data_IF_877166219327
#
_entry.id   IF_877166219327
#
_cell.length_a   1.000
_cell.length_b   1.000
_cell.length_c   1.000
_cell.angle_alpha   90.00
_cell.angle_beta   90.00
_cell.angle_gamma   90.00
#
_symmetry.space_group_name_H-M   'P 1'
#
loop_
_entity.id
_entity.type
_entity.pdbx_description
1 polymer ?
#
# COMPACT_ATOMS: atom_id res chain seq x y z
N UNK A 1 -19.78 -35.52 10.50
CA UNK A 1 -20.39 -34.14 11.02
C UNK A 1 -20.21 -33.27 12.02
N UNK A 2 -18.76 -32.74 12.09
CA UNK A 2 -18.38 -32.12 13.20
C UNK A 2 -19.59 -30.42 13.06
N UNK A 3 -20.21 -30.67 14.06
CA UNK A 3 -21.00 -29.28 14.75
C UNK A 3 -20.49 -28.47 15.30
N UNK A 4 -19.92 -27.36 14.64
CA UNK A 4 -19.76 -26.05 15.26
C UNK A 4 -20.64 -25.41 15.91
N UNK A 5 -20.62 -24.79 16.93
CA UNK A 5 -21.58 -23.76 17.74
C UNK A 5 -20.98 -22.51 17.54
N UNK A 6 -21.61 -21.66 16.22
CA UNK A 6 -21.41 -20.64 15.92
C UNK A 6 -21.65 -19.77 17.40
N UNK A 7 -20.63 -18.73 17.47
CA UNK A 7 -20.72 -17.92 18.83
C UNK A 7 -21.01 -16.64 18.45
N UNK A 8 -20.60 -16.18 17.67
CA UNK A 8 -20.86 -14.83 16.62
C UNK A 8 -20.57 -15.09 14.94
N UNK A 9 -21.46 -14.31 13.97
CA UNK A 9 -21.45 -14.41 13.18
C UNK A 9 -21.55 -12.81 12.31
N UNK A 10 -20.64 -12.49 12.24
CA UNK A 10 -21.21 -10.80 11.44
C UNK A 10 -20.54 -11.14 10.24
N UNK A 11 -20.82 -10.71 9.39
CA UNK A 11 -21.09 -10.36 7.53
C UNK A 11 -19.65 -9.51 7.42
N UNK A 12 -19.43 -8.38 8.21
CA UNK A 12 -18.00 -8.08 7.68
C UNK A 12 -16.70 -8.36 9.15
N UNK A 13 -16.75 -9.62 9.67
CA UNK A 13 -16.03 -9.73 10.43
C UNK A 13 -14.63 -10.13 8.97
N UNK A 14 -13.46 -9.64 9.66
CA UNK A 14 -11.93 -10.40 8.97
C UNK A 14 -11.53 -11.58 9.29
N UNK A 15 -11.72 -11.84 10.54
CA UNK A 15 -11.67 -12.88 10.75
C UNK A 15 -12.65 -14.23 9.99
N UNK A 16 -12.40 -15.20 9.43
CA UNK A 16 -12.95 -16.09 8.81
C UNK A 16 -13.32 -17.30 9.66
N UNK A 17 -14.49 -18.18 9.98
CA UNK A 17 -14.90 -18.91 10.70
C UNK A 17 -14.36 -20.31 9.69
N UNK A 18 -14.73 -20.21 9.01
CA UNK A 18 -14.45 -21.57 7.76
C UNK A 18 -14.26 -21.08 6.18
N UNK A 19 -12.91 -21.37 5.61
CA UNK A 19 -12.30 -20.95 4.75
C UNK A 19 -12.30 -22.46 3.76
N UNK A 20 -13.22 -22.50 2.15
CA UNK A 20 -12.74 -23.42 1.55
C UNK A 20 -11.78 -22.92 0.58
N UNK A 21 -10.87 -23.63 0.55
CA UNK A 21 -10.07 -23.74 -0.19
C UNK A 21 -10.27 -24.09 -2.00
N UNK A 22 -9.90 -22.84 -2.71
CA UNK A 22 -9.56 -23.32 -3.97
C UNK A 22 -8.83 -24.58 -4.35
N UNK A 23 -9.10 -25.30 -5.08
CA UNK A 23 -7.96 -26.31 -5.85
C UNK A 23 -7.30 -25.03 -6.66
N UNK A 24 -6.22 -25.33 -6.10
CA UNK A 24 -4.33 -24.90 -6.65
C UNK A 24 -3.52 -26.33 -6.72
N UNK A 25 -3.91 -26.28 -8.27
CA UNK A 25 -2.90 -26.56 -9.17
C UNK A 25 -1.41 -26.58 -8.82
N UNK A 26 -0.46 -26.48 -7.70
CA UNK A 26 0.50 -26.12 -7.29
C UNK A 26 1.60 -26.53 -8.89
N UNK A 27 1.59 -25.97 -9.57
CA UNK A 27 3.08 -26.44 -10.23
C UNK A 27 4.22 -26.44 -9.07
N UNK A 28 5.09 -27.66 -9.20
CA UNK A 28 6.13 -27.77 -8.32
C UNK A 28 7.77 -26.79 -8.41
N UNK A 29 7.36 -26.09 -9.95
CA UNK A 29 7.95 -25.04 -10.26
C UNK A 29 7.70 -23.77 -10.73
N UNK A 30 7.24 -23.11 -9.82
CA UNK A 30 6.60 -21.57 -10.21
C UNK A 30 7.66 -20.50 -9.84
N UNK A 31 8.05 -19.91 -10.78
CA UNK A 31 8.85 -18.74 -10.71
C UNK A 31 8.40 -17.82 -9.83
N UNK A 32 9.55 -16.66 -9.55
CA UNK A 32 9.14 -15.35 -8.77
C UNK A 32 8.03 -14.97 -9.63
N UNK A 33 8.22 -14.18 -10.69
CA UNK A 33 7.74 -13.29 -11.88
C UNK A 33 6.24 -13.73 -12.03
N UNK A 34 6.18 -15.15 -11.80
CA UNK A 34 4.96 -15.40 -12.27
C UNK A 34 4.08 -15.46 -10.99
N UNK A 35 4.49 -16.22 -9.63
CA UNK A 35 3.99 -15.36 -8.10
C UNK A 35 3.77 -14.36 -8.26
N UNK A 36 4.78 -13.54 -9.12
CA UNK A 36 4.00 -11.85 -8.48
C UNK A 36 2.73 -11.69 -9.48
N UNK A 37 3.12 -11.84 -10.85
CA UNK A 37 1.83 -12.15 -11.88
C UNK A 37 0.65 -12.76 -11.46
N UNK A 38 0.37 -13.81 -10.58
CA UNK A 38 -0.63 -14.46 -10.14
C UNK A 38 -1.04 -13.38 -8.84
N UNK A 39 -0.33 -13.31 -7.65
CA UNK A 39 -1.00 -11.71 -6.61
C UNK A 39 -1.47 -11.30 -7.27
N UNK A 40 -0.69 -9.93 -8.49
CA UNK A 40 -0.97 -8.89 -8.99
C UNK A 40 -3.07 -9.15 -9.44
N UNK A 41 -3.14 -10.71 -10.35
CA UNK A 41 -3.98 -11.03 -10.81
C UNK A 41 -5.51 -11.26 -9.75
N UNK A 42 -5.02 -11.68 -8.44
CA UNK A 42 -5.78 -11.81 -7.44
C UNK A 42 -6.23 -10.27 -7.01
N UNK A 43 -5.04 -9.42 -6.52
CA UNK A 43 -5.62 -8.15 -6.00
C UNK A 43 -6.65 -7.17 -7.12
N UNK A 44 -6.49 -7.58 -8.32
CA UNK A 44 -6.78 -7.12 -9.56
C UNK A 44 -8.16 -7.47 -9.13
N UNK A 45 -8.94 -8.81 -9.38
CA UNK A 45 -10.19 -9.04 -9.04
C UNK A 45 -10.61 -8.82 -7.66
N UNK A 46 -9.84 -8.67 -6.93
CA UNK A 46 -10.66 -8.25 -5.35
C UNK A 46 -10.44 -6.48 -5.28
N UNK A 47 -10.97 -5.82 -6.77
CA UNK A 47 -10.90 -4.73 -6.64
C UNK A 47 -9.94 -3.27 -6.55
N UNK A 48 -8.27 -4.01 -6.59
CA UNK A 48 -7.26 -2.90 -6.40
C UNK A 48 -6.74 -2.71 -8.03
N UNK A 49 -6.42 -1.37 -8.01
CA UNK A 49 -6.42 -0.50 -9.31
C UNK A 49 -4.71 -0.90 -9.59
N UNK A 50 -4.65 -1.79 -10.40
CA UNK A 50 -2.71 -2.02 -10.82
C UNK A 50 -2.64 -0.73 -11.52
N UNK A 51 -1.18 0.25 -11.13
CA UNK A 51 -1.00 1.44 -11.94
C UNK A 51 0.75 0.76 -12.53
N UNK A 52 1.10 1.26 -13.83
CA UNK A 52 2.39 1.02 -13.98
C UNK A 52 2.98 2.15 -13.61
N UNK A 53 3.65 2.50 -12.62
CA UNK A 53 3.84 3.63 -11.86
C UNK A 53 5.65 3.61 -12.11
N UNK A 54 6.44 4.27 -12.14
CA UNK A 54 8.02 3.84 -12.95
C UNK A 54 9.25 4.72 -12.10
N UNK A 55 8.48 5.65 -11.51
CA UNK A 55 9.36 6.72 -10.49
C UNK A 55 8.67 7.72 -9.54
N UNK A 56 9.78 8.39 -9.24
CA UNK A 56 8.91 9.16 -7.84
C UNK A 56 7.95 9.99 -8.22
N UNK A 57 8.33 10.64 -9.03
CA UNK A 57 7.19 11.60 -9.78
C UNK A 57 5.81 11.25 -10.03
N UNK A 58 5.60 9.63 -10.87
CA UNK A 58 4.75 9.16 -11.06
C UNK A 58 3.31 8.72 -9.34
N UNK A 59 4.55 8.53 -8.42
CA UNK A 59 3.94 8.30 -7.29
C UNK A 59 3.52 9.43 -6.76
N UNK A 60 4.49 10.73 -6.66
CA UNK A 60 3.70 12.05 -5.96
C UNK A 60 2.47 13.10 -6.89
N UNK A 61 2.40 12.25 -8.00
CA UNK A 61 1.57 12.96 -8.97
C UNK A 61 -0.07 11.55 -8.69
N UNK A 62 0.29 10.03 -8.26
CA UNK A 62 -0.79 9.61 -8.35
C UNK A 62 -1.08 9.55 -6.73
N UNK A 63 -0.59 10.15 -5.59
CA UNK A 63 -0.80 10.96 -4.84
C UNK A 63 -1.88 12.01 -4.49
N UNK A 64 -1.15 13.14 -5.15
CA UNK A 64 -1.75 14.15 -5.46
C UNK A 64 -3.19 13.90 -5.66
N UNK A 65 -3.31 13.21 -7.19
CA UNK A 65 -4.98 12.49 -7.40
C UNK A 65 -5.68 11.82 -6.68
N UNK A 66 -5.25 10.81 -5.34
CA UNK A 66 -6.14 10.30 -5.04
C UNK A 66 -6.34 11.18 -3.76
N UNK A 67 -5.96 11.72 -3.39
CA UNK A 67 -6.01 13.35 -2.05
C UNK A 67 -6.68 14.11 -2.59
N UNK A 68 -6.95 14.44 -4.25
CA UNK A 68 -7.62 15.30 -4.25
C UNK A 68 -9.15 14.96 -4.26
N UNK A 69 -9.24 13.74 -4.92
CA UNK A 69 -10.46 12.89 -5.03
C UNK A 69 -10.79 12.62 -3.63
N UNK A 70 -10.20 12.38 -3.14
CA UNK A 70 -10.71 12.03 -1.32
C UNK A 70 -11.34 13.24 -0.77
N UNK A 71 -10.49 14.15 -1.21
CA UNK A 71 -11.51 15.73 -0.37
C UNK A 71 -11.76 16.45 -1.01
N UNK A 72 -12.49 16.35 -2.25
CA UNK A 72 -13.40 16.49 -2.93
C UNK A 72 -12.75 17.86 -3.86
N UNK A 73 -10.96 18.25 -3.80
CA UNK A 73 -10.73 19.56 -3.94
C UNK A 73 -9.85 19.39 -5.28
N UNK A 74 -9.51 20.60 -6.10
CA UNK A 74 -7.87 20.42 -6.99
C UNK A 74 -7.24 21.39 -6.13
N UNK A 75 -5.63 20.51 -5.86
CA UNK A 75 -4.82 21.39 -5.14
C UNK A 75 -3.84 22.44 -6.51
N UNK A 76 -3.94 23.96 -6.25
CA UNK A 76 -2.33 24.65 -6.28
C UNK A 76 -1.40 23.97 -6.64
N UNK A 77 -0.07 23.90 -7.46
CA UNK A 77 1.16 23.73 -7.20
C UNK A 77 1.76 24.19 -5.67
N UNK A 78 1.19 25.67 -5.43
CA UNK A 78 1.49 26.37 -3.64
C UNK A 78 0.62 25.16 -2.98
N UNK A 79 -0.37 24.66 -3.04
CA UNK A 79 -1.12 24.24 -1.84
C UNK A 79 -0.59 22.94 -1.88
N UNK A 80 -0.18 22.08 -2.75
CA UNK A 80 0.11 20.63 -3.34
C UNK A 80 1.54 20.76 -2.41
N UNK A 81 2.48 21.59 -2.71
CA UNK A 81 3.70 21.73 -2.36
C UNK A 81 4.39 21.79 -0.65
N UNK A 82 2.74 22.84 -0.31
CA UNK A 82 3.11 22.63 1.27
C UNK A 82 2.61 21.31 1.77
N UNK A 83 1.49 20.90 1.24
CA UNK A 83 0.80 19.86 2.28
C UNK A 83 2.01 18.43 1.82
N UNK A 84 2.82 18.17 0.55
CA UNK A 84 3.80 17.66 0.51
C UNK A 84 4.59 17.47 0.99
N UNK A 85 5.48 18.95 1.47
CA UNK A 85 6.81 19.49 2.54
C UNK A 85 6.48 19.13 3.59
N UNK A 86 5.47 19.97 4.16
CA UNK A 86 5.58 20.51 5.42
C UNK A 86 4.48 19.01 5.94
N UNK A 87 4.05 18.09 5.61
CA UNK A 87 3.29 16.83 6.52
C UNK A 87 3.62 15.72 5.88
N UNK A 88 3.86 15.10 4.51
CA UNK A 88 3.64 14.45 3.96
C UNK A 88 5.21 13.68 3.75
N UNK A 89 6.18 14.40 2.74
CA UNK A 89 7.64 14.23 2.80
C UNK A 89 8.14 14.77 3.56
N UNK A 90 8.09 15.44 4.51
CA UNK A 90 9.14 15.90 5.32
C UNK A 90 10.70 15.42 5.72
N UNK A 91 11.67 15.83 5.43
CA UNK A 91 12.69 15.10 4.81
C UNK A 91 13.65 15.06 6.34
N UNK A 92 13.26 15.08 7.25
CA UNK A 92 13.74 14.39 9.01
C UNK A 92 12.63 14.07 9.73
N UNK A 93 11.76 13.51 8.99
CA UNK A 93 10.66 12.85 10.03
C UNK A 93 10.80 11.64 9.98
N UNK A 94 11.04 11.20 11.30
CA UNK A 94 11.78 10.09 12.01
C UNK A 94 10.36 8.36 11.31
N UNK A 95 10.39 7.45 11.28
CA UNK A 95 9.66 6.71 11.48
C UNK A 95 8.45 6.22 12.03
N UNK A 96 8.70 6.71 13.38
CA UNK A 96 7.99 6.71 14.56
C UNK A 96 7.10 8.22 14.15
N UNK A 97 7.15 9.28 13.49
CA UNK A 97 6.18 10.32 13.44
C UNK A 97 5.54 9.97 12.20
N UNK A 98 5.79 9.32 11.23
CA UNK A 98 5.28 8.56 10.07
C UNK A 98 4.06 8.30 10.47
N UNK A 99 4.37 6.65 11.32
CA UNK A 99 3.34 6.01 11.76
C UNK A 99 2.18 6.75 12.53
N UNK A 100 2.64 7.74 13.41
CA UNK A 100 1.90 8.42 14.71
C UNK A 100 0.88 9.26 13.69
N UNK A 101 1.23 9.62 12.71
CA UNK A 101 0.20 10.23 11.76
C UNK A 101 -0.85 9.25 11.09
N UNK A 102 -0.40 8.35 11.03
CA UNK A 102 -1.39 6.93 10.02
C UNK A 102 -2.22 6.72 10.72
N UNK A 103 -1.61 6.21 12.41
CA UNK A 103 -2.62 5.66 13.76
C UNK A 103 -3.58 6.33 14.10
N UNK A 104 -2.65 7.86 14.69
CA UNK A 104 -3.78 8.88 15.12
C UNK A 104 -4.11 9.51 14.21
N UNK A 105 -4.71 10.95 13.85
CA UNK A 105 -5.52 11.44 13.02
C UNK A 105 -4.88 12.07 11.31
N UNK A 106 -4.65 10.79 10.85
CA UNK A 106 -4.40 11.19 9.19
C UNK A 106 -4.91 12.12 8.77
N UNK A 107 -4.99 13.73 9.04
CA UNK A 107 -5.51 14.92 8.41
C UNK A 107 -4.26 16.39 8.75
N UNK A 108 -4.24 17.16 7.80
CA UNK A 108 -3.48 18.22 7.89
C UNK A 108 -4.42 19.29 7.34
N UNK A 109 -4.72 20.46 8.29
CA UNK A 109 -4.54 22.10 7.96
C UNK A 109 -4.05 22.51 7.08
N UNK A 110 -4.36 22.64 6.17
CA UNK A 110 -4.05 23.74 4.88
C UNK A 110 -4.69 24.71 4.73
N UNK A 111 -3.68 25.76 4.68
CA UNK A 111 -4.12 27.07 4.32
C UNK A 111 -4.19 26.81 2.82
N UNK A 112 -5.11 27.34 2.30
CA UNK A 112 -5.38 27.55 0.99
C UNK A 112 -5.30 29.18 0.19
N UNK A 113 -4.62 29.35 -0.85
CA UNK A 113 -4.64 30.16 -1.97
C UNK A 113 -5.76 31.26 -1.68
N UNK A 114 -7.17 30.56 -1.83
CA UNK A 114 -8.35 31.52 -1.26
C UNK A 114 -8.67 32.09 0.30
N UNK A 115 -7.54 32.16 1.25
CA UNK A 115 -7.66 32.21 2.60
C UNK A 115 -8.39 31.37 3.69
N UNK A 116 -8.53 30.87 2.92
CA UNK A 116 -9.66 29.63 3.75
C UNK A 116 -8.59 28.59 4.34
N UNK A 117 -9.12 28.00 5.45
CA UNK A 117 -8.33 26.96 5.92
C UNK A 117 -9.19 25.44 5.27
N UNK A 118 -8.48 24.61 4.96
CA UNK A 118 -9.23 22.93 4.91
C UNK A 118 -9.13 22.10 5.81
N UNK A 119 -9.44 21.27 6.17
CA UNK A 119 -8.82 20.35 6.89
C UNK A 119 -9.20 19.24 5.93
N UNK A 120 -7.69 18.31 5.46
CA UNK A 120 -7.25 17.79 4.16
C UNK A 120 -7.12 16.13 4.91
N UNK A 121 -7.97 15.55 4.82
CA UNK A 121 -7.24 13.90 5.04
C UNK A 121 -6.95 12.79 4.33
N UNK A 122 -6.02 12.16 4.72
CA UNK A 122 -5.02 11.13 3.99
C UNK A 122 -5.74 10.09 3.75
N UNK A 123 -6.60 9.58 4.83
CA UNK A 123 -6.66 8.18 5.04
C UNK A 123 -8.35 8.60 5.69
N UNK A 124 -9.47 7.98 5.22
CA UNK A 124 -10.64 8.16 5.89
C UNK A 124 -10.87 6.82 6.87
N UNK A 125 -10.88 7.31 8.22
CA UNK A 125 -11.17 5.74 8.66
C UNK A 125 -12.47 5.58 9.52
N UNK A 126 -13.62 6.57 9.52
CA UNK A 126 -14.99 6.33 9.33
C UNK A 126 -15.55 5.59 8.38
N UNK A 127 -15.25 6.04 7.22
CA UNK A 127 -15.65 4.85 6.26
C UNK A 127 -14.88 5.11 5.20
N UNK A 128 -13.97 3.51 5.35
CA UNK A 128 -13.20 2.85 4.89
C UNK A 128 -12.93 2.95 3.69
N UNK A 129 -14.61 2.48 2.71
CA UNK A 129 -14.73 2.63 1.10
C UNK A 129 -14.82 4.12 0.52
N UNK A 130 -14.19 5.17 1.35
CA UNK A 130 -13.74 6.05 0.72
C UNK A 130 -12.47 6.04 0.31
N UNK A 131 -11.65 5.36 0.82
CA UNK A 131 -10.13 5.14 0.47
C UNK A 131 -9.87 4.30 -1.06
N UNK A 132 -8.91 4.71 -1.70
CA UNK A 132 -8.78 4.27 -2.91
C UNK A 132 -7.63 3.15 -2.80
N UNK A 133 -7.83 1.86 -3.12
CA UNK A 133 -6.89 0.67 -3.20
C UNK A 133 -6.40 0.35 -4.23
N UNK A 134 -5.07 0.83 -4.53
CA UNK A 134 -4.18 0.42 -5.78
C UNK A 134 -3.06 -0.24 -5.64
N UNK A 135 -2.51 -1.00 -6.34
CA UNK A 135 -1.21 -2.12 -6.84
C UNK A 135 -0.09 -1.21 -7.27
N UNK A 136 1.27 -1.46 -7.12
CA UNK A 136 2.21 -1.12 -7.84
C UNK A 136 3.18 -2.35 -7.72
N UNK A 137 3.89 -2.91 -8.68
CA UNK A 137 5.05 -3.64 -8.61
C UNK A 137 6.31 -2.89 -9.19
N UNK A 138 7.85 -3.92 -8.55
CA UNK A 138 8.94 -3.05 -8.76
C UNK A 138 8.83 -3.50 -10.50
N UNK A 139 9.28 -2.87 -11.41
CA UNK A 139 9.59 -3.31 -12.84
C UNK A 139 11.46 -2.92 -12.80
N UNK A 140 12.13 -4.02 -12.72
CA UNK A 140 13.56 -4.07 -12.98
C UNK A 140 13.59 -4.74 -13.70
N UNK A 141 14.27 -4.69 -15.14
CA UNK A 141 14.24 -5.44 -16.17
C UNK A 141 15.59 -5.08 -16.85
N UNK A 142 16.35 -5.36 -16.57
CA UNK A 142 17.71 -5.31 -17.64
C UNK A 142 19.00 -5.03 -17.20
N UNK A 143 19.86 -5.63 -16.56
CA UNK A 143 21.75 -5.43 -16.61
C UNK A 143 22.12 -5.54 -15.24
N UNK A 144 21.72 -4.74 -14.05
CA UNK A 144 22.97 -4.76 -12.71
C UNK A 144 21.63 -4.13 -11.59
N UNK A 145 21.22 -5.41 -10.62
CA UNK A 145 21.10 -5.54 -9.82
C UNK A 145 19.92 -6.17 -9.21
N UNK A 146 19.72 -7.66 -8.43
CA UNK A 146 18.97 -8.70 -7.75
C UNK A 146 17.83 -8.72 -8.33
N UNK A 147 17.16 -9.38 -9.19
CA UNK A 147 15.58 -9.69 -9.57
C UNK A 147 14.76 -9.46 -8.13
N UNK A 148 14.40 -8.17 -7.42
CA UNK A 148 13.48 -8.12 -6.36
C UNK A 148 11.86 -7.93 -7.61
N UNK A 149 10.82 -9.05 -6.55
CA UNK A 149 9.61 -9.41 -7.14
C UNK A 149 9.11 -8.95 -6.01
N UNK A 150 8.70 -7.25 -5.81
CA UNK A 150 8.27 -6.88 -4.78
C UNK A 150 7.10 -6.31 -5.05
N UNK A 151 5.81 -6.47 -4.41
CA UNK A 151 4.36 -6.00 -5.00
C UNK A 151 4.02 -4.73 -3.86
N UNK A 152 3.72 -3.60 -3.92
CA UNK A 152 3.08 -2.12 -2.98
C UNK A 152 1.80 -1.93 -3.30
N UNK A 153 0.97 -2.16 -2.32
CA UNK A 153 -0.04 -2.01 -1.67
C UNK A 153 0.19 -0.25 -1.68
N UNK A 154 -0.83 0.33 -2.41
CA UNK A 154 -1.23 2.04 -2.19
C UNK A 154 -2.91 1.89 -1.45
N UNK A 155 -2.65 3.09 -0.78
CA UNK A 155 -3.65 3.48 0.14
C UNK A 155 -3.89 4.77 -0.14
N UNK A 156 -4.85 5.34 -0.91
CA UNK A 156 -4.92 6.54 -1.28
C UNK A 156 -3.34 6.98 -2.05
N UNK A 157 -2.97 6.11 -2.45
CA UNK A 157 -1.64 6.64 -3.22
C UNK A 157 -0.05 6.46 -2.28
N UNK A 158 -0.90 6.40 -0.77
CA UNK A 158 0.47 6.04 0.08
C UNK A 158 0.86 4.73 -0.15
N UNK A 159 2.80 4.46 -0.37
CA UNK A 159 2.96 3.22 0.39
C UNK A 159 2.61 2.65 1.38
N UNK A 160 1.62 1.23 1.99
CA UNK A 160 1.56 1.29 3.39
C UNK A 160 1.53 0.00 3.52
N UNK A 161 1.88 -1.23 2.62
CA UNK A 161 1.69 -2.52 2.59
C UNK A 161 2.50 -2.76 1.38
N UNK A 162 3.81 -3.93 2.01
CA UNK A 162 4.84 -4.06 1.35
C UNK A 162 5.07 -5.63 1.18
N UNK A 163 4.90 -6.06 -0.01
CA UNK A 163 5.16 -7.97 -0.16
C UNK A 163 6.15 -7.92 -1.07
N UNK A 164 7.31 -8.75 -0.38
CA UNK A 164 8.30 -9.44 -0.78
C UNK A 164 8.09 -10.97 -1.17
N UNK A 165 8.29 -11.14 -2.57
CA UNK A 165 7.61 -12.33 -3.34
C UNK A 165 9.03 -13.58 -3.80
N UNK A 166 9.02 -14.59 -3.08
CA UNK A 166 9.59 -15.26 -2.62
C UNK A 166 9.30 -17.09 -3.69
N UNK A 167 10.71 -17.73 -4.39
CA UNK A 167 10.14 -19.12 -5.12
C UNK A 167 9.99 -20.07 -4.14
N UNK A 168 9.39 -21.15 -4.08
CA UNK A 168 9.11 -21.70 -2.85
C UNK A 168 10.52 -23.03 -2.94
N UNK A 169 10.98 -23.01 -1.60
CA UNK A 169 12.47 -23.47 -1.16
C UNK A 169 13.74 -22.86 -0.62
N UNK A 170 12.93 -21.15 -0.56
CA UNK A 170 13.71 -20.45 0.21
C UNK A 170 13.61 -20.62 1.48
N UNK A 171 14.44 -20.63 2.61
CA UNK A 171 13.80 -20.10 3.69
C UNK A 171 13.24 -19.16 4.00
N UNK A 172 12.40 -18.63 4.63
CA UNK A 172 11.84 -17.63 5.42
C UNK A 172 12.87 -16.95 5.97
N UNK A 173 13.67 -17.51 6.92
CA UNK A 173 14.77 -16.48 7.66
C UNK A 173 15.76 -15.58 6.66
N UNK A 174 15.90 -16.45 5.62
CA UNK A 174 16.83 -15.78 4.67
C UNK A 174 16.03 -14.42 4.24
N UNK A 175 14.77 -14.84 4.04
CA UNK A 175 13.34 -13.70 3.25
C UNK A 175 13.60 -12.42 4.32
N UNK A 176 14.00 -12.62 6.15
CA UNK A 176 13.80 -11.56 7.29
C UNK A 176 14.81 -11.45 7.12
N UNK A 177 15.99 -11.67 7.21
CA UNK A 177 17.26 -11.34 6.99
C UNK A 177 17.80 -10.59 5.56
N UNK A 178 17.04 -10.18 4.84
CA UNK A 178 17.02 -8.96 3.59
C UNK A 178 16.26 -8.23 4.23
N UNK A 179 14.89 -8.39 4.71
CA UNK A 179 14.22 -6.91 5.36
C UNK A 179 14.70 -6.27 6.46
N UNK A 180 15.56 -6.91 7.13
CA UNK A 180 16.15 -6.73 8.48
C UNK A 180 17.30 -5.66 7.78
N UNK A 181 18.03 -5.52 6.80
CA UNK A 181 19.34 -5.18 5.96
C UNK A 181 18.46 -4.00 5.93
N UNK A 182 17.40 -3.44 4.91
CA UNK A 182 16.78 -2.16 4.77
C UNK A 182 16.46 -1.01 5.72
N UNK A 183 15.93 -2.22 6.97
CA UNK A 183 15.81 -1.16 8.10
C UNK A 183 16.85 -0.44 8.54
N UNK A 184 18.00 -0.71 8.27
CA UNK A 184 19.39 0.10 8.60
C UNK A 184 19.87 1.28 8.03
N UNK A 185 19.20 1.31 6.54
CA UNK A 185 19.75 2.39 5.08
C UNK A 185 18.44 3.49 5.35
N UNK A 186 17.79 3.50 6.20
CA UNK A 186 16.55 4.62 6.39
C UNK A 186 16.77 5.37 7.67
N UNK A 187 17.84 5.19 8.45
CA UNK A 187 18.11 6.03 9.83
C UNK A 187 19.17 7.01 9.60
#
# INVERSE_FOLDING_TARGET
MTFYHTIAETPNSTVVAEYMPTDRHSQESQSEEELEQECLLVLQSNGYEYLPLRNNEDLINNLRRQLSRLNNIVFSEAEWNQLLNNYLARKNDPIEEKTKKIQEDPSYNLYRDDGTTKNIHIIDKENIHNNHLQVINQYEALGMRQNRYDISVLVNGLPLLHMEIKRRGVEIREAFNQINRYHVNIG
#
